data_IF_782133002054
#
_entry.id   IF_782133002054
#
_cell.length_a   1.000
_cell.length_b   1.000
_cell.length_c   1.000
_cell.angle_alpha   90.00
_cell.angle_beta   90.00
_cell.angle_gamma   90.00
#
_symmetry.space_group_name_H-M   'P 1'
#
loop_
_entity.id
_entity.type
_entity.pdbx_description
1 polymer ?
#
# COMPACT_ATOMS: atom_id res chain seq x y z
N UNK A 1 -4.15 19.29 -6.04
CA UNK A 1 -5.75 19.89 -6.47
C UNK A 1 -7.07 18.94 -6.33
N UNK A 2 -6.76 17.44 -6.53
CA UNK A 2 -7.65 16.74 -7.41
C UNK A 2 -7.57 15.78 -5.95
N UNK A 3 -6.99 15.42 -4.98
CA UNK A 3 -6.43 14.53 -3.94
C UNK A 3 -7.26 14.56 -2.84
N UNK A 4 -7.64 16.05 -2.09
CA UNK A 4 -8.49 15.88 -1.39
C UNK A 4 -10.16 15.42 -2.02
N UNK A 5 -10.58 15.90 -2.68
CA UNK A 5 -12.00 15.49 -3.70
C UNK A 5 -11.89 14.33 -3.81
N UNK A 6 -10.59 13.12 -4.16
CA UNK A 6 -10.87 12.16 -4.27
C UNK A 6 -11.03 11.48 -3.38
N UNK A 7 -9.83 11.79 -2.44
CA UNK A 7 -10.43 10.85 -1.14
C UNK A 7 -11.42 11.05 -0.39
N UNK A 8 -12.17 11.99 -0.28
CA UNK A 8 -14.09 12.19 -0.05
C UNK A 8 -14.89 11.23 -1.10
N UNK A 9 -14.64 11.70 -2.05
CA UNK A 9 -15.49 10.83 -3.37
C UNK A 9 -15.23 9.82 -3.42
N UNK A 10 -14.45 8.83 -2.68
CA UNK A 10 -14.79 7.49 -2.68
C UNK A 10 -15.18 6.90 -1.57
N UNK A 11 -15.22 7.54 -0.55
CA UNK A 11 -15.34 7.07 1.58
C UNK A 11 -17.13 6.94 0.76
N UNK A 12 -17.40 5.38 1.88
CA UNK A 12 -18.32 4.89 1.79
C UNK A 12 -19.10 4.89 3.42
N UNK A 13 -18.47 4.17 3.86
CA UNK A 13 -18.99 4.48 5.77
C UNK A 13 -17.93 4.30 6.59
N UNK A 14 -16.59 5.04 5.73
CA UNK A 14 -15.51 5.51 6.07
C UNK A 14 -16.03 7.25 6.92
N UNK A 15 -15.41 7.22 7.85
CA UNK A 15 -15.82 8.64 8.96
C UNK A 15 -14.61 9.61 8.50
N UNK A 16 -13.66 9.70 7.78
CA UNK A 16 -12.67 10.68 7.73
C UNK A 16 -11.90 10.02 6.20
N UNK A 17 -11.52 11.31 5.63
CA UNK A 17 -11.02 11.09 4.25
C UNK A 17 -9.58 10.51 4.36
N UNK A 18 -9.02 9.56 3.74
CA UNK A 18 -7.38 9.12 3.89
C UNK A 18 -6.67 9.36 2.97
N UNK A 19 -5.80 9.79 3.16
CA UNK A 19 -4.48 10.35 2.28
C UNK A 19 -3.11 11.26 3.01
N UNK A 20 -2.45 10.45 1.91
CA UNK A 20 -0.75 10.70 2.41
C UNK A 20 0.38 10.57 1.50
N UNK A 21 1.09 11.74 1.91
CA UNK A 21 1.76 11.96 0.48
C UNK A 21 3.13 12.38 1.22
N UNK A 22 4.12 12.11 0.28
CA UNK A 22 5.60 12.45 0.43
C UNK A 22 6.77 12.80 -0.91
N UNK A 23 7.58 13.61 -0.27
CA UNK A 23 8.69 13.90 -1.56
C UNK A 23 9.97 13.67 -0.99
N UNK A 24 10.89 12.84 -2.23
CA UNK A 24 11.95 12.74 -1.59
C UNK A 24 12.92 12.82 -3.08
N UNK A 25 14.45 12.60 -2.88
CA UNK A 25 14.92 12.89 -3.66
C UNK A 25 16.14 11.76 -4.77
N UNK A 26 15.13 11.78 -5.81
CA UNK A 26 16.30 10.53 -6.45
C UNK A 26 16.88 11.33 -7.51
N UNK A 27 18.68 10.87 -7.14
CA UNK A 27 20.01 11.26 -8.48
C UNK A 27 19.61 12.88 -8.43
N UNK A 28 19.14 13.65 -7.37
CA UNK A 28 19.26 15.14 -7.38
C UNK A 28 17.70 15.41 -8.17
N UNK A 29 16.98 14.76 -8.32
CA UNK A 29 15.71 15.24 -8.84
C UNK A 29 14.13 14.88 -7.61
N UNK A 30 13.70 15.84 -7.37
CA UNK A 30 12.78 15.79 -6.59
C UNK A 30 11.14 15.14 -6.92
N UNK A 31 10.79 14.12 -5.94
CA UNK A 31 9.91 13.01 -6.71
C UNK A 31 8.87 13.05 -5.57
N UNK A 32 7.87 12.95 -6.21
CA UNK A 32 6.59 12.86 -5.46
C UNK A 32 5.81 11.34 -5.02
N UNK A 33 5.71 11.25 -4.37
CA UNK A 33 4.32 10.03 -4.35
C UNK A 33 3.14 10.24 -3.54
N UNK A 34 2.22 9.73 -3.96
CA UNK A 34 1.26 9.73 -2.87
C UNK A 34 0.19 9.19 -3.37
N UNK A 35 -0.89 9.36 -2.11
CA UNK A 35 -2.39 7.88 -2.50
C UNK A 35 -3.38 8.81 -1.16
N UNK A 36 -3.96 7.99 -1.96
CA UNK A 36 -5.79 7.63 -1.11
C UNK A 36 -5.96 6.41 -0.63
N UNK A 37 -7.27 6.14 0.16
CA UNK A 37 -7.50 5.05 0.23
C UNK A 37 -9.25 5.38 1.33
N UNK A 38 -9.58 3.89 0.81
CA UNK A 38 -11.32 3.98 1.26
C UNK A 38 -11.17 2.42 2.20
N UNK A 39 -12.38 2.47 3.29
CA UNK A 39 -12.65 1.16 3.97
C UNK A 39 -11.98 1.29 5.45
N UNK A 40 -13.54 0.49 6.20
CA UNK A 40 -13.92 0.92 7.13
C UNK A 40 -14.43 -0.30 7.83
N UNK A 41 -15.00 -0.91 7.59
CA UNK A 41 -15.89 -2.55 7.00
C UNK A 41 -15.09 -3.80 6.50
N UNK A 42 -15.17 -4.96 6.42
CA UNK A 42 -14.56 -5.74 5.98
C UNK A 42 -12.91 -5.68 5.71
N UNK A 43 -12.50 -5.73 6.93
CA UNK A 43 -10.76 -5.30 6.50
C UNK A 43 -10.15 -6.13 7.02
N UNK A 44 -9.76 -6.95 6.03
CA UNK A 44 -8.78 -8.36 6.45
C UNK A 44 -7.75 -8.39 5.25
N UNK A 45 -7.34 -7.41 4.31
CA UNK A 45 -6.61 -7.89 3.40
C UNK A 45 -5.88 -9.30 3.04
N UNK A 46 -6.04 -9.78 2.02
CA UNK A 46 -5.10 -10.84 1.87
C UNK A 46 -4.56 -10.86 0.19
N UNK A 47 -4.56 -9.96 -0.37
CA UNK A 47 -4.23 -9.87 -1.56
C UNK A 47 -2.85 -10.55 -1.95
N UNK A 48 -3.12 -11.27 -3.39
CA UNK A 48 -2.07 -11.83 -4.06
C UNK A 48 -1.82 -11.09 -5.21
N UNK A 49 -0.32 -11.33 -5.61
CA UNK A 49 0.48 -10.00 -6.40
C UNK A 49 -0.27 -11.10 -7.94
N UNK A 50 -0.76 -11.88 -8.09
CA UNK A 50 -0.76 -12.71 -9.48
C UNK A 50 -2.60 -11.96 -9.71
N UNK A 51 -3.40 -11.21 -8.62
CA UNK A 51 -4.95 -11.26 -9.22
C UNK A 51 -5.66 -11.94 -9.30
N UNK A 52 -5.30 -13.28 -9.07
CA UNK A 52 -6.08 -14.57 -9.67
C UNK A 52 -7.12 -14.33 -9.04
N UNK A 53 -8.54 -14.30 -9.61
CA UNK A 53 -10.43 -14.15 -8.66
C UNK A 53 -10.54 -15.50 -9.12
N UNK A 54 -11.40 -15.95 -8.23
CA UNK A 54 -12.81 -16.86 -8.83
C UNK A 54 -13.82 -16.19 -9.80
N UNK A 55 -14.17 -16.39 -10.96
CA UNK A 55 -15.07 -15.91 -11.57
C UNK A 55 -16.69 -15.02 -11.30
N UNK A 56 -16.76 -15.64 -10.36
CA UNK A 56 -18.13 -16.10 -9.57
C UNK A 56 -18.90 -15.26 -8.98
N UNK A 57 -17.52 -14.17 -7.91
CA UNK A 57 -17.90 -13.36 -6.99
C UNK A 57 -18.62 -12.07 -7.12
N UNK A 58 -19.17 -11.04 -6.80
CA UNK A 58 -19.99 -9.84 -7.01
C UNK A 58 -19.09 -8.82 -6.92
N UNK A 59 -19.01 -7.89 -7.49
CA UNK A 59 -17.80 -6.90 -7.51
C UNK A 59 -18.19 -5.29 -6.76
N UNK A 60 -17.79 -6.20 -5.57
CA UNK A 60 -18.22 -5.22 -4.36
C UNK A 60 -17.04 -4.73 -3.32
N UNK A 61 -15.75 -3.79 -3.93
CA UNK A 61 -14.48 -3.25 -3.28
C UNK A 61 -14.93 -3.01 -1.66
N UNK A 62 -14.29 -3.21 -0.59
CA UNK A 62 -14.70 -3.09 0.54
C UNK A 62 -12.66 -1.65 0.93
N UNK A 63 -12.13 -2.66 0.58
CA UNK A 63 -10.75 -1.39 0.39
C UNK A 63 -10.20 -1.58 -0.87
N UNK A 64 -10.32 -0.22 -0.83
CA UNK A 64 -9.65 0.50 -2.57
C UNK A 64 -8.43 1.44 -1.90
N UNK A 65 -7.55 1.31 -2.82
CA UNK A 65 -6.30 2.49 -2.33
C UNK A 65 -5.76 3.00 -4.00
N UNK A 66 -5.65 3.89 -4.29
CA UNK A 66 -4.93 4.71 -5.32
C UNK A 66 -3.51 5.60 -5.01
N UNK A 67 -2.58 5.23 -5.41
CA UNK A 67 -1.20 5.51 -5.14
C UNK A 67 -0.75 6.22 -6.67
N UNK A 68 -0.09 7.36 -6.52
CA UNK A 68 0.57 7.83 -7.94
C UNK A 68 2.03 8.59 -7.52
N UNK A 69 2.11 8.52 -8.64
CA UNK A 69 4.14 9.31 -8.31
C UNK A 69 4.43 9.83 -9.70
N UNK A 70 5.02 10.89 -9.67
CA UNK A 70 5.96 11.08 -11.07
C UNK A 70 7.31 10.84 -11.56
N UNK A 71 7.77 9.34 -10.37
CA UNK A 71 8.81 8.92 -10.33
C UNK A 71 9.09 8.05 -12.41
N UNK A 72 10.22 8.06 -12.56
CA UNK A 72 10.74 7.25 -13.88
C UNK A 72 10.70 5.93 -13.33
N UNK A 73 9.93 4.96 -13.79
CA UNK A 73 10.23 3.86 -12.84
C UNK A 73 9.24 2.37 -14.29
N UNK A 74 10.33 1.62 -14.21
CA UNK A 74 9.95 0.35 -15.17
C UNK A 74 9.24 -0.55 -14.40
N UNK A 75 7.57 -0.97 -15.32
CA UNK A 75 6.34 -1.47 -15.23
C UNK A 75 6.36 -2.47 -14.09
N UNK A 76 7.78 -3.62 -14.56
CA UNK A 76 7.77 -4.39 -14.00
C UNK A 76 8.44 -4.25 -12.75
N UNK A 77 9.36 -3.25 -12.25
CA UNK A 77 9.91 -2.63 -11.17
C UNK A 77 9.03 -2.01 -10.33
N UNK A 78 7.76 -1.62 -10.71
CA UNK A 78 6.69 -1.03 -10.24
C UNK A 78 6.27 -1.59 -9.49
N UNK A 79 5.60 -2.54 -10.44
CA UNK A 79 5.02 -4.15 -9.81
C UNK A 79 5.72 -4.53 -8.53
N UNK A 80 6.55 -5.19 -8.57
CA UNK A 80 7.41 -5.73 -7.59
C UNK A 80 7.19 -4.75 -6.46
N UNK A 81 7.74 -3.30 -6.66
CA UNK A 81 7.78 -2.67 -5.22
C UNK A 81 6.37 -2.65 -4.64
N UNK A 82 4.76 -2.95 -5.62
CA UNK A 82 3.92 -2.62 -4.74
C UNK A 82 4.05 -3.85 -4.12
N UNK A 83 3.99 -5.05 -4.57
CA UNK A 83 4.34 -6.61 -4.15
C UNK A 83 4.49 -6.28 -2.71
N UNK A 84 5.44 -6.02 -2.79
CA UNK A 84 6.76 -5.62 -1.49
C UNK A 84 6.00 -5.02 -0.22
N UNK A 85 5.40 -3.57 -0.58
CA UNK A 85 5.08 -2.66 -0.28
C UNK A 85 3.06 -3.63 0.36
N UNK A 86 2.26 -3.70 -0.02
CA UNK A 86 1.43 -4.38 -0.10
C UNK A 86 1.65 -5.82 1.05
N UNK A 87 2.37 -6.20 0.85
CA UNK A 87 2.74 -7.82 1.55
C UNK A 87 3.78 -7.34 2.91
N UNK A 88 3.67 -6.06 3.29
CA UNK A 88 4.07 -5.65 4.45
C UNK A 88 3.64 -4.49 5.27
N UNK A 89 2.46 -3.93 4.85
CA UNK A 89 1.63 -2.89 5.17
C UNK A 89 0.20 -3.49 5.11
N UNK A 90 -0.55 -3.21 3.64
CA UNK A 90 -2.01 -3.68 3.85
C UNK A 90 -2.40 -4.87 3.97
N UNK A 91 -1.82 -6.08 3.79
CA UNK A 91 -1.86 -7.58 3.84
C UNK A 91 -1.72 -7.89 5.50
N UNK A 92 -1.03 -6.41 6.42
CA UNK A 92 -0.83 -6.63 7.81
C UNK A 92 -1.76 -5.91 9.02
N UNK A 93 -2.92 -5.60 7.95
CA UNK A 93 -3.86 -5.00 9.22
C UNK A 93 -5.27 -6.09 9.03
N UNK A 94 -6.20 -5.69 10.42
CA UNK A 94 -6.74 -5.99 10.01
C UNK A 94 -7.94 -5.18 10.60
N UNK A 95 -9.33 -5.37 10.60
CA UNK A 95 -10.49 -4.30 11.95
C UNK A 95 -11.65 -5.65 12.22
N UNK A 96 -12.08 -6.15 11.50
CA UNK A 96 -12.75 -7.23 11.70
C UNK A 96 -13.10 -8.84 11.81
N UNK A 97 -11.78 -8.90 11.24
CA UNK A 97 -11.31 -10.29 10.94
C UNK A 97 -12.45 -10.70 9.49
N UNK A 98 -12.89 -10.19 8.92
CA UNK A 98 -13.71 -10.22 7.60
C UNK A 98 -12.67 -10.09 6.20
N UNK A 99 -12.50 -10.77 5.20
CA UNK A 99 -11.85 -10.49 4.34
C UNK A 99 -12.98 -10.53 3.08
N UNK A 100 -12.54 -9.33 2.13
CA UNK A 100 -13.09 -8.79 1.07
C UNK A 100 -12.53 -9.29 0.20
N UNK A 101 -13.17 -9.90 -1.18
CA UNK A 101 -12.80 -10.31 -2.37
C UNK A 101 -12.78 -9.68 -3.23
N UNK A 102 -12.44 -8.41 -3.16
CA UNK A 102 -12.33 -6.79 -3.86
C UNK A 102 -11.09 -5.99 -3.80
N UNK A 103 -10.31 -6.45 -2.17
CA UNK A 103 -9.61 -5.44 -2.15
C UNK A 103 -8.32 -5.20 -2.71
N UNK A 104 -8.06 -3.83 -3.79
CA UNK A 104 -7.24 -3.35 -4.61
C UNK A 104 -6.59 -2.03 -3.98
N UNK A 105 -5.34 -2.15 -4.20
CA UNK A 105 -3.95 -1.55 -4.53
C UNK A 105 -3.77 -1.41 -5.64
N UNK A 106 -3.59 0.44 -6.15
CA UNK A 106 -3.01 0.35 -7.68
C UNK A 106 -2.16 1.40 -7.36
N UNK A 107 -0.93 1.58 -8.84
CA UNK A 107 -0.05 2.48 -8.26
C UNK A 107 0.36 3.01 -9.78
N UNK A 108 0.16 4.23 -9.97
CA UNK A 108 0.79 4.61 -11.76
C UNK A 108 1.80 5.67 -11.26
N UNK A 109 2.46 5.60 -12.35
CA UNK A 109 3.77 6.71 -12.68
C UNK A 109 3.56 6.81 -13.85
N UNK A 110 4.05 8.54 -14.14
CA UNK A 110 3.70 9.02 -15.11
C UNK A 110 5.43 9.58 -15.66
N UNK A 111 6.33 9.47 -14.56
CA UNK A 111 7.81 9.79 -14.84
C UNK A 111 7.98 11.19 -15.34
N UNK A 112 7.15 11.91 -14.88
CA UNK A 112 7.73 13.54 -15.03
C UNK A 112 8.55 14.31 -14.08
N UNK A 113 8.99 13.53 -13.02
CA UNK A 113 10.12 13.49 -12.42
C UNK A 113 11.45 14.27 -12.93
N UNK A 114 11.25 13.08 -14.22
CA UNK A 114 12.67 13.27 -15.11
C UNK A 114 14.09 12.69 -14.06
N UNK A 115 14.21 12.09 -13.22
CA UNK A 115 14.99 10.89 -12.42
C UNK A 115 15.29 9.91 -13.90
N UNK A 116 16.35 9.32 -13.29
CA UNK A 116 16.85 7.91 -14.45
C UNK A 116 16.16 7.14 -13.69
N UNK A 117 15.38 6.42 -15.48
CA UNK A 117 14.76 4.98 -15.17
C UNK A 117 14.94 3.97 -14.16
N UNK A 118 14.35 4.23 -12.99
CA UNK A 118 14.75 2.89 -11.97
C UNK A 118 13.81 1.53 -12.64
N UNK A 119 15.36 0.95 -12.26
CA UNK A 119 14.90 -0.58 -13.07
C UNK A 119 15.02 -1.80 -11.87
N UNK A 120 15.03 -2.88 -11.25
CA UNK A 120 15.50 -3.90 -10.29
C UNK A 120 16.96 -4.36 -11.07
N UNK A 121 16.58 -4.84 -12.29
CA UNK A 121 17.60 -5.44 -13.25
C UNK A 121 19.21 -4.46 -13.01
N UNK A 122 19.07 -3.40 -12.72
CA UNK A 122 20.31 -2.15 -12.52
C UNK A 122 21.49 -2.95 -11.64
N UNK A 123 22.69 -3.14 -12.22
CA UNK A 123 23.61 -3.65 -11.23
C UNK A 123 24.13 -2.57 -10.30
N UNK A 124 24.68 -1.41 -11.04
CA UNK A 124 25.34 -0.55 -10.06
C UNK A 124 24.76 0.12 -9.29
N UNK A 125 25.46 1.09 -8.22
CA UNK A 125 25.22 1.35 -6.59
C UNK A 125 24.52 2.17 -6.68
N UNK A 126 23.80 3.18 -7.59
CA UNK A 126 23.01 4.28 -7.44
C UNK A 126 21.67 3.88 -8.18
N UNK A 127 21.63 3.35 -9.34
CA UNK A 127 20.40 2.15 -9.36
C UNK A 127 19.38 1.70 -8.32
N UNK A 128 20.79 0.92 -7.56
CA UNK A 128 20.24 0.08 -6.37
C UNK A 128 19.73 1.01 -5.14
N UNK A 129 20.31 1.82 -4.75
CA UNK A 129 19.96 3.17 -3.71
C UNK A 129 18.75 3.97 -4.23
N UNK A 130 18.74 4.23 -5.97
CA UNK A 130 17.20 5.17 -6.00
C UNK A 130 15.98 4.00 -5.77
N UNK A 131 16.25 2.63 -6.18
CA UNK A 131 15.29 1.40 -6.27
C UNK A 131 14.91 1.37 -4.21
N UNK A 132 16.17 1.45 -3.72
CA UNK A 132 15.90 1.22 -2.31
C UNK A 132 14.97 2.27 -1.38
N UNK A 133 15.49 3.31 -2.00
CA UNK A 133 14.42 5.02 -1.66
C UNK A 133 13.25 5.04 -1.95
N UNK A 134 12.98 4.35 -3.31
CA UNK A 134 11.53 4.72 -3.81
C UNK A 134 10.73 3.41 -2.97
N UNK A 135 11.42 2.26 -2.64
CA UNK A 135 10.94 1.21 -2.21
C UNK A 135 10.21 1.51 -0.45
N UNK A 136 11.46 2.64 0.16
CA UNK A 136 11.24 3.36 1.22
C UNK A 136 9.89 3.88 1.16
N UNK A 137 10.05 5.20 0.55
CA UNK A 137 8.62 6.10 0.15
C UNK A 137 7.93 5.32 0.43
N UNK A 138 7.53 4.40 -0.91
CA UNK A 138 6.40 3.45 -1.05
C UNK A 138 5.81 3.39 0.22
N UNK A 139 6.22 2.41 0.82
CA UNK A 139 6.51 1.82 2.11
C UNK A 139 5.46 2.67 3.16
N UNK A 140 6.47 3.80 3.19
CA UNK A 140 5.81 4.64 4.26
C UNK A 140 4.51 5.49 3.47
N UNK A 141 3.85 5.38 1.90
CA UNK A 141 2.79 5.72 1.72
C UNK A 141 1.72 4.92 2.25
N UNK A 142 2.02 3.35 2.33
CA UNK A 142 1.14 2.47 2.03
C UNK A 142 1.08 2.04 3.46
N UNK A 143 2.17 2.54 4.42
CA UNK A 143 1.90 1.87 5.64
C UNK A 143 1.18 3.18 6.52
N UNK A 144 1.11 4.40 5.84
CA UNK A 144 0.28 5.71 6.44
C UNK A 144 -1.66 5.35 6.07
N UNK A 145 -1.66 4.67 5.02
CA UNK A 145 -2.66 4.62 4.22
C UNK A 145 -3.38 3.29 5.25
N UNK A 146 -2.76 2.07 5.10
CA UNK A 146 -3.30 1.41 6.05
C UNK A 146 -3.17 1.57 7.42
N UNK A 147 -2.56 2.17 7.89
CA UNK A 147 -2.91 2.88 9.46
C UNK A 147 -4.09 3.51 9.64
N UNK A 148 -4.56 4.32 8.70
CA UNK A 148 -5.93 5.15 8.64
C UNK A 148 -7.14 4.18 8.81
N UNK A 149 -6.88 3.38 8.06
CA UNK A 149 -7.83 2.16 7.62
C UNK A 149 -7.96 1.61 8.97
N UNK A 150 -7.44 1.23 9.60
CA UNK A 150 -7.80 0.73 11.14
C UNK A 150 -7.74 1.66 11.78
N UNK A 151 -7.80 2.69 12.23
CA UNK A 151 -8.10 3.95 13.16
C UNK A 151 -9.12 4.40 12.68
N UNK A 152 -9.94 4.09 11.15
CA UNK A 152 -10.91 4.47 10.79
C UNK A 152 -12.22 3.44 10.80
N UNK A 153 -11.82 2.20 11.57
CA UNK A 153 -12.75 1.05 11.47
C UNK A 153 -13.97 1.08 11.63
N UNK A 154 -15.24 0.31 11.75
CA UNK A 154 -16.49 0.54 11.84
C UNK A 154 -16.55 -0.35 13.84
N UNK A 155 -17.02 0.64 14.62
CA UNK A 155 -16.84 0.33 15.92
C UNK A 155 -15.03 0.27 16.72
N UNK A 156 -14.46 0.89 15.83
CA UNK A 156 -13.03 0.90 16.55
C UNK A 156 -13.18 1.75 17.60
N UNK A 157 -12.68 1.15 18.76
CA UNK A 157 -12.37 2.04 20.16
C UNK A 157 -10.65 2.22 20.19
N UNK A 158 -9.85 1.55 19.62
CA UNK A 158 -8.74 1.13 19.89
C UNK A 158 -7.95 0.90 19.03
N UNK A 159 -7.14 1.00 18.54
CA UNK A 159 -5.81 0.94 18.11
C UNK A 159 -3.94 -0.08 18.59
N UNK A 160 -4.54 -1.22 18.11
CA UNK A 160 -3.72 -2.17 18.78
C UNK A 160 -2.31 -2.24 17.77
N UNK A 161 -1.31 -2.82 18.25
CA UNK A 161 -0.47 -3.22 17.48
C UNK A 161 0.49 -4.43 17.95
N UNK A 162 0.53 -5.69 16.99
CA UNK A 162 0.90 -7.40 18.09
C UNK A 162 2.50 -7.39 17.04
N UNK A 163 3.03 -7.57 18.23
CA UNK A 163 4.58 -7.89 17.48
C UNK A 163 4.81 -9.31 17.92
N UNK A 164 5.31 -9.78 16.73
CA UNK A 164 5.72 -11.62 17.45
C UNK A 164 7.44 -11.35 17.23
N UNK A 165 8.44 -11.41 18.01
CA UNK A 165 9.66 -11.57 17.45
C UNK A 165 10.39 -13.31 18.18
N UNK A 166 11.56 -13.35 17.70
CA UNK A 166 12.03 -14.85 17.90
C UNK A 166 11.45 -15.66 16.98
N UNK A 167 10.53 -15.92 16.56
CA UNK A 167 10.38 -16.46 15.51
C UNK A 167 11.28 -17.63 14.29
N UNK A 168 11.18 -18.30 14.08
CA UNK A 168 12.63 -19.05 13.34
C UNK A 168 12.21 -18.61 11.88
N UNK A 169 11.48 -17.81 11.59
CA UNK A 169 10.79 -17.75 10.00
C UNK A 169 9.74 -16.80 10.18
N UNK A 170 9.53 -15.27 8.93
CA UNK A 170 9.18 -14.69 9.11
C UNK A 170 7.37 -15.80 8.54
N UNK A 171 7.37 -16.65 8.21
CA UNK A 171 6.03 -17.34 8.28
C UNK A 171 5.30 -17.76 9.31
N UNK A 172 6.50 -18.03 9.97
CA UNK A 172 5.80 -18.60 11.96
C UNK A 172 5.15 -17.98 12.90
N UNK A 173 6.27 -16.21 12.50
CA UNK A 173 5.69 -15.09 12.96
C UNK A 173 4.57 -14.91 12.52
N UNK A 174 3.99 -14.53 10.83
CA UNK A 174 2.80 -14.18 10.71
C UNK A 174 1.78 -15.08 10.82
N UNK A 175 1.65 -16.53 11.26
CA UNK A 175 0.85 -17.45 11.67
C UNK A 175 0.85 -17.34 13.25
N UNK A 176 1.61 -16.55 13.71
CA UNK A 176 1.30 -16.73 14.87
C UNK A 176 0.71 -15.56 15.42
N UNK A 177 1.02 -14.35 14.70
CA UNK A 177 0.35 -12.78 14.53
C UNK A 177 -1.40 -12.75 14.30
N UNK A 178 -1.69 -13.49 13.42
CA UNK A 178 -2.99 -13.87 12.46
C UNK A 178 -3.53 -14.87 13.74
N UNK A 179 -3.03 -15.38 14.64
CA UNK A 179 -3.65 -16.30 15.68
C UNK A 179 -4.68 -15.49 16.80
N UNK A 180 -4.14 -14.42 16.84
CA UNK A 180 -4.11 -13.26 18.34
C UNK A 180 -5.14 -12.63 17.56
#
# INVERSE_FOLDING_TARGET
LGGDQLAEAIMTSDTHPKQYALEFNLGGKKVTIGGVAKGAGMIQPGMSPTGNRPYSMPLHATMLSFITTDAAISKPTLQRCLTEAVASTFNRITVDGDMSTNDTVLILANGLAGNQTIRHTAKDAISKASLALFQQALNLVCFALAKMLVKDGEGVSRFVTVRVAGAKTNQQADAAVRSV
#
